data_IF_701143957906
#
_entry.id   IF_701143957906
#
_cell.length_a   1.000
_cell.length_b   1.000
_cell.length_c   1.000
_cell.angle_alpha   90.00
_cell.angle_beta   90.00
_cell.angle_gamma   90.00
#
_symmetry.space_group_name_H-M   'P 1'
#
loop_
_entity.id
_entity.type
_entity.pdbx_description
1 polymer ?
#
# COMPACT_ATOMS: atom_id res chain seq x y z
N UNK A 1 10.43 -16.55 -3.67
CA UNK A 1 9.56 -16.48 -2.72
C UNK A 1 7.79 -16.33 -3.47
N UNK A 2 7.31 -17.52 -2.74
CA UNK A 2 5.79 -17.30 -2.50
C UNK A 2 5.09 -16.26 -2.42
N UNK A 3 3.99 -15.74 -2.99
CA UNK A 3 3.40 -14.72 -2.73
C UNK A 3 1.97 -15.33 -2.21
N UNK A 4 2.11 -14.94 -1.01
CA UNK A 4 0.69 -15.38 -0.28
C UNK A 4 -0.34 -14.13 -0.11
N UNK A 5 -1.53 -14.36 -0.36
CA UNK A 5 -2.57 -13.13 -0.52
C UNK A 5 -2.76 -12.98 0.82
N UNK A 6 -2.83 -13.96 1.91
CA UNK A 6 -3.12 -13.07 3.28
C UNK A 6 -2.09 -12.56 3.43
N UNK A 7 -1.05 -12.39 3.52
CA UNK A 7 0.17 -11.43 4.18
C UNK A 7 -0.35 -10.28 3.04
N UNK A 8 -0.24 -10.19 2.04
CA UNK A 8 -0.40 -8.76 1.03
C UNK A 8 -1.18 -8.51 1.72
N UNK A 9 -2.79 -8.99 2.32
CA UNK A 9 -4.00 -7.91 3.08
C UNK A 9 -3.36 -7.67 3.82
N UNK A 10 -2.89 -8.59 5.07
CA UNK A 10 -2.49 -7.86 6.52
C UNK A 10 -1.29 -7.01 6.41
N UNK A 11 -0.32 -6.76 5.34
CA UNK A 11 0.72 -5.76 5.06
C UNK A 11 -0.03 -4.68 4.59
N UNK A 12 -1.08 -4.50 3.98
CA UNK A 12 -1.57 -3.71 3.23
C UNK A 12 -2.62 -2.93 4.33
N UNK A 13 -3.06 -3.30 5.20
CA UNK A 13 -3.72 -2.95 6.43
C UNK A 13 -2.70 -2.09 7.12
N UNK A 14 -2.29 -3.08 7.55
CA UNK A 14 -0.80 -2.44 8.83
C UNK A 14 -0.22 -0.99 8.38
N UNK A 15 0.22 -0.87 6.93
CA UNK A 15 0.29 0.44 6.55
C UNK A 15 -0.64 1.21 6.15
N UNK A 16 -1.34 1.00 6.03
CA UNK A 16 -2.30 2.13 4.76
C UNK A 16 -3.29 2.47 6.36
N UNK A 17 -3.52 1.19 7.02
CA UNK A 17 -5.08 1.74 7.63
C UNK A 17 -4.06 2.26 9.06
N UNK A 18 -3.62 1.42 9.32
CA UNK A 18 -3.04 1.24 10.86
C UNK A 18 -1.66 2.04 11.55
N UNK A 19 -0.50 2.09 10.51
CA UNK A 19 0.68 2.79 10.90
C UNK A 19 1.90 1.84 11.60
N UNK A 20 1.26 0.68 11.15
CA UNK A 20 2.00 0.14 12.44
C UNK A 20 3.09 -1.13 11.59
N UNK A 21 3.28 -0.48 10.77
CA UNK A 21 4.04 -1.24 9.51
C UNK A 21 4.44 -0.29 8.47
N UNK A 22 6.01 -0.49 8.23
CA UNK A 22 6.60 0.48 6.74
C UNK A 22 6.81 -0.40 5.84
N UNK A 23 6.90 -0.48 3.99
CA UNK A 23 7.18 -0.55 2.83
C UNK A 23 8.96 -1.20 3.56
N UNK A 24 9.45 -0.59 3.81
CA UNK A 24 10.89 -0.77 4.91
C UNK A 24 11.29 -2.12 5.44
N UNK A 25 9.82 -2.37 6.16
CA UNK A 25 9.79 -3.65 7.28
C UNK A 25 9.26 -5.48 6.35
N UNK A 26 8.69 -5.09 4.95
CA UNK A 26 8.28 -6.12 4.68
C UNK A 26 8.84 -6.62 3.40
N UNK A 27 9.16 -7.71 3.08
CA UNK A 27 10.15 -8.13 2.16
C UNK A 27 9.62 -7.92 0.53
N UNK A 28 10.88 -7.20 -0.17
CA UNK A 28 10.69 -6.65 -1.24
C UNK A 28 9.70 -7.00 -2.34
N UNK A 29 9.46 -8.74 -2.56
CA UNK A 29 8.22 -9.02 -3.24
C UNK A 29 7.18 -8.85 -2.66
N UNK A 30 6.71 -8.33 -1.40
CA UNK A 30 5.47 -7.67 -1.33
C UNK A 30 4.85 -6.51 -1.63
N UNK A 31 6.20 -5.74 -1.89
CA UNK A 31 5.52 -4.09 -2.30
C UNK A 31 5.02 -3.95 -2.88
N UNK A 32 5.10 -4.61 -4.15
CA UNK A 32 3.81 -4.10 -5.32
C UNK A 32 2.78 -4.85 -4.95
N UNK A 33 2.53 -6.22 -4.47
CA UNK A 33 1.60 -6.48 -4.70
C UNK A 33 0.82 -5.81 -3.47
N UNK A 34 1.49 -5.35 -2.53
CA UNK A 34 0.59 -4.23 -1.41
C UNK A 34 0.48 -3.25 -1.88
N UNK A 35 1.08 -2.61 -3.01
CA UNK A 35 0.73 -1.70 -3.30
C UNK A 35 -1.00 -1.87 -4.60
N UNK A 36 -0.75 -2.72 -5.06
CA UNK A 36 -1.94 -3.36 -5.74
C UNK A 36 -3.66 -3.69 -5.00
N UNK A 37 -2.98 -3.95 -4.33
CA UNK A 37 -4.16 -4.45 -3.02
C UNK A 37 -4.66 -3.47 -2.48
N UNK A 38 -3.97 -1.91 -2.23
CA UNK A 38 -4.57 -1.19 -1.25
C UNK A 38 -5.02 -0.22 -2.80
N UNK A 39 -4.80 -0.07 -3.94
CA UNK A 39 -5.36 0.66 -4.99
C UNK A 39 -6.74 -0.13 -5.36
N UNK A 40 -6.53 -1.36 -5.44
CA UNK A 40 -7.93 -2.15 -5.28
C UNK A 40 -8.66 -1.67 -4.39
N UNK A 41 -8.35 -1.94 -3.57
CA UNK A 41 -9.71 -2.16 -2.11
C UNK A 41 -9.58 -0.78 -0.97
N UNK A 42 -8.49 -0.61 -1.34
CA UNK A 42 -9.26 0.85 -0.45
C UNK A 42 -9.33 2.56 -0.71
N UNK A 43 -10.64 2.99 -0.33
CA UNK A 43 -10.46 4.43 -0.22
C UNK A 43 -9.43 5.57 -1.17
N UNK A 44 -9.63 6.15 -1.47
CA UNK A 44 -8.52 7.45 -1.77
C UNK A 44 -8.49 8.33 -0.89
N UNK A 45 -9.11 8.62 0.13
CA UNK A 45 -9.32 8.77 1.45
C UNK A 45 -8.51 7.92 2.23
N UNK A 46 -8.53 6.67 2.09
CA UNK A 46 -7.49 6.00 3.38
C UNK A 46 -6.32 6.47 2.87
N UNK A 47 -5.99 5.75 1.41
CA UNK A 47 -4.41 6.27 1.12
C UNK A 47 -4.14 7.50 1.25
N UNK A 48 -4.84 8.28 0.91
CA UNK A 48 -4.45 10.17 1.69
C UNK A 48 -4.01 10.20 3.25
N UNK A 49 -5.38 9.65 3.62
CA UNK A 49 -4.77 9.58 5.23
C UNK A 49 -3.48 8.80 5.68
N UNK A 50 -2.91 7.92 5.01
CA UNK A 50 -2.13 7.35 5.37
C UNK A 50 -0.63 8.10 4.90
N UNK A 51 -0.90 8.65 3.77
CA UNK A 51 -0.05 10.06 3.50
C UNK A 51 0.20 11.15 4.21
N UNK A 52 -0.97 11.68 5.00
CA UNK A 52 -0.97 13.07 5.88
C UNK A 52 -0.68 12.39 7.39
N UNK A 53 -0.52 11.22 7.73
CA UNK A 53 -0.25 10.58 8.99
C UNK A 53 1.06 10.40 8.96
N UNK A 54 1.55 10.36 7.73
CA UNK A 54 3.13 10.10 7.22
C UNK A 54 3.52 8.31 6.83
N UNK A 55 3.15 7.09 7.23
CA UNK A 55 2.91 6.45 6.98
C UNK A 55 3.13 5.83 5.49
N UNK A 56 2.79 6.07 5.13
CA UNK A 56 3.24 6.34 3.67
C UNK A 56 4.46 7.26 3.13
N UNK A 57 5.49 7.53 2.03
CA UNK A 57 6.43 8.68 1.71
C UNK A 57 5.27 9.27 -0.03
N UNK A 58 6.01 10.41 -0.03
CA UNK A 58 4.93 10.87 -1.25
C UNK A 58 4.67 9.95 -2.31
N UNK A 59 6.01 9.08 -2.91
CA UNK A 59 6.20 8.25 -3.69
C UNK A 59 5.43 6.76 -3.93
N UNK A 60 5.61 6.86 -2.56
CA UNK A 60 4.76 5.73 -2.71
C UNK A 60 3.34 5.54 -2.39
N UNK A 61 2.61 6.92 -1.96
CA UNK A 61 1.07 6.98 -2.82
C UNK A 61 1.26 7.34 -4.08
N UNK A 62 2.15 8.08 -5.15
CA UNK A 62 1.73 8.08 -6.25
C UNK A 62 2.00 7.01 -6.96
N UNK A 63 3.18 6.08 -6.37
CA UNK A 63 2.55 4.31 -7.28
C UNK A 63 1.71 4.28 -6.48
N UNK A 64 0.93 4.16 -5.74
CA UNK A 64 -0.65 3.69 -5.29
C UNK A 64 -1.18 4.47 -6.53
N UNK A 65 -1.63 5.47 -6.19
CA UNK A 65 -2.20 6.22 -7.37
C UNK A 65 -2.16 5.78 -8.70
N UNK A 66 -0.83 5.56 -9.22
CA UNK A 66 -1.10 5.26 -10.41
C UNK A 66 -1.27 4.04 -11.12
N UNK A 67 -1.46 2.88 -10.13
CA UNK A 67 -2.13 1.93 -9.88
C UNK A 67 -3.64 2.07 -9.94
N UNK A 68 -4.24 2.79 -9.38
CA UNK A 68 -5.78 2.87 -9.02
C UNK A 68 -6.29 3.78 -9.94
N UNK A 69 -5.39 5.00 -10.57
CA UNK A 69 -6.04 5.41 -11.59
C UNK A 69 -4.74 5.52 -12.90
N UNK A 70 -4.87 4.69 -13.84
CA UNK A 70 -4.08 4.18 -14.66
C UNK A 70 -4.30 5.74 -15.93
N UNK A 71 -3.10 6.35 -16.34
CA UNK A 71 -4.04 6.92 -17.22
C UNK A 71 -3.69 6.50 -18.77
N UNK A 72 -5.03 6.68 -19.61
CA UNK A 72 -4.82 6.08 -20.88
C UNK A 72 -4.46 6.59 -21.72
#
# INVERSE_FOLDING_TARGET
MPIYAFRTNTYARNIYLYGTQSFADIPAAYVQPVKQYAAETFTVAQIDNALEQGWITQQEYDDTMAIAFPQS
#
